data_IF_884764962075
#
_entry.id   IF_884764962075
#
_cell.length_a   1.000
_cell.length_b   1.000
_cell.length_c   1.000
_cell.angle_alpha   90.00
_cell.angle_beta   90.00
_cell.angle_gamma   90.00
#
_symmetry.space_group_name_H-M   'P 1'
#
loop_
_entity.id
_entity.type
_entity.pdbx_description
1 polymer ?
#
# COMPACT_ATOMS: atom_id res chain seq x y z
N UNK A 1 -12.92 -5.02 -3.69
CA UNK A 1 -13.69 -3.92 -3.88
C UNK A 1 -12.54 -3.22 -5.33
N UNK A 2 -11.29 -3.69 -5.28
CA UNK A 2 -10.63 -3.28 -5.86
C UNK A 2 -10.50 -3.62 -7.36
N UNK A 3 -11.30 -5.12 -8.02
CA UNK A 3 -11.97 -5.86 -8.83
C UNK A 3 -13.08 -4.71 -9.39
N UNK A 4 -13.97 -4.32 -8.59
CA UNK A 4 -15.10 -3.44 -9.05
C UNK A 4 -14.77 -1.89 -9.52
N UNK A 5 -13.73 -1.43 -9.13
CA UNK A 5 -12.88 -0.22 -9.29
C UNK A 5 -12.31 -0.63 -11.03
N UNK A 6 -11.91 -1.78 -11.12
CA UNK A 6 -11.08 -1.86 -12.87
C UNK A 6 -12.09 -2.51 -13.46
N UNK A 7 -13.09 -3.08 -12.95
CA UNK A 7 -14.12 -3.45 -14.05
C UNK A 7 -14.70 -2.52 -14.78
N UNK A 8 -15.34 -0.84 -14.06
CA UNK A 8 -15.41 0.39 -14.49
C UNK A 8 -14.62 0.35 -16.09
N UNK A 9 -13.52 0.15 -15.74
CA UNK A 9 -12.71 0.09 -17.30
C UNK A 9 -12.15 -0.79 -18.03
N UNK A 10 -13.01 -1.88 -17.59
CA UNK A 10 -12.70 -3.01 -18.86
C UNK A 10 -12.61 -2.93 -20.15
N UNK A 11 -12.86 -1.67 -20.76
CA UNK A 11 -13.44 -1.52 -22.17
C UNK A 11 -11.91 -0.83 -23.00
N UNK A 12 -11.05 -0.43 -21.36
CA UNK A 12 -9.96 0.49 -21.76
C UNK A 12 -8.71 0.27 -20.79
N UNK A 13 -7.87 -0.61 -21.25
CA UNK A 13 -6.52 -0.87 -20.89
C UNK A 13 -5.59 -0.37 -19.91
N UNK A 14 -5.74 0.94 -20.92
CA UNK A 14 -4.68 1.69 -20.41
C UNK A 14 -5.01 2.96 -19.44
N UNK A 15 -6.94 3.15 -19.43
CA UNK A 15 -7.40 3.58 -17.89
C UNK A 15 -7.49 2.81 -16.75
N UNK A 16 -7.15 1.77 -16.69
CA UNK A 16 -6.76 0.65 -16.17
C UNK A 16 -5.38 0.91 -15.61
N UNK A 17 -4.52 1.16 -16.44
CA UNK A 17 -3.28 1.12 -16.12
C UNK A 17 -3.26 2.28 -15.01
N UNK A 18 -3.90 3.76 -15.78
CA UNK A 18 -3.90 4.89 -15.04
C UNK A 18 -4.06 4.78 -13.70
N UNK A 19 -5.45 3.94 -13.40
CA UNK A 19 -6.06 3.34 -11.90
C UNK A 19 -5.26 2.83 -11.37
N UNK A 20 -4.82 1.44 -11.80
CA UNK A 20 -3.88 0.92 -10.96
C UNK A 20 -2.48 1.99 -10.20
N UNK A 21 -1.77 2.99 -10.78
CA UNK A 21 -0.83 3.52 -10.44
C UNK A 21 -1.02 4.37 -9.55
N UNK A 22 -2.37 4.91 -9.83
CA UNK A 22 -3.21 6.12 -8.58
C UNK A 22 -3.37 5.64 -7.40
N UNK A 23 -3.94 4.15 -7.69
CA UNK A 23 -3.84 3.50 -5.79
C UNK A 23 -2.63 2.95 -5.19
N UNK A 24 -1.61 2.17 -6.18
CA UNK A 24 -0.52 2.04 -6.19
C UNK A 24 0.47 3.01 -5.37
N UNK A 25 0.45 4.42 -5.73
CA UNK A 25 0.70 5.59 -5.47
C UNK A 25 0.33 6.50 -4.50
N UNK A 26 -1.40 6.12 -4.21
CA UNK A 26 -2.03 7.06 -3.23
C UNK A 26 -1.68 8.41 -3.97
N UNK A 27 -2.05 8.77 -5.45
CA UNK A 27 -2.53 9.80 -5.78
C UNK A 27 -3.77 9.77 -5.92
N UNK A 28 -4.55 11.15 -5.63
CA UNK A 28 -5.80 11.69 -5.66
C UNK A 28 -6.24 12.09 -6.69
N UNK A 29 -7.65 13.19 -7.02
CA UNK A 29 -7.68 13.53 -8.06
C UNK A 29 -8.82 14.78 -7.25
N UNK A 30 -8.21 16.41 -7.23
CA UNK A 30 -9.62 17.03 -6.59
C UNK A 30 -10.46 17.61 -7.60
N UNK A 31 -11.09 18.63 -7.38
CA UNK A 31 -12.73 19.34 -8.21
C UNK A 31 -12.37 19.82 -8.93
N UNK A 32 -11.09 20.10 -9.52
CA UNK A 32 -11.10 20.56 -10.95
C UNK A 32 -10.46 19.47 -11.68
N UNK A 33 -10.23 18.16 -11.13
CA UNK A 33 -10.31 17.21 -12.19
C UNK A 33 -8.54 17.11 -12.28
N UNK A 34 -7.67 17.56 -11.32
CA UNK A 34 -5.98 17.43 -11.52
C UNK A 34 -5.83 16.11 -10.71
N UNK A 35 -4.85 15.74 -11.42
CA UNK A 35 -4.20 14.54 -10.45
C UNK A 35 -3.32 15.55 -8.91
N UNK A 36 -2.97 15.17 -7.83
CA UNK A 36 -2.43 15.64 -6.88
C UNK A 36 -1.64 14.84 -6.12
N UNK A 37 -0.61 15.28 -5.41
CA UNK A 37 -0.22 14.44 -3.73
C UNK A 37 -0.31 15.45 -2.89
N UNK A 38 -1.48 15.48 -1.94
CA UNK A 38 -1.61 16.41 -0.75
C UNK A 38 -1.91 17.40 -1.69
N UNK A 39 -1.40 18.73 -1.82
CA UNK A 39 -1.60 19.73 -2.07
C UNK A 39 -1.07 20.13 -3.63
N UNK A 40 -0.23 19.10 -3.78
CA UNK A 40 0.72 19.00 -4.89
C UNK A 40 0.21 19.20 -6.42
N UNK A 41 0.16 19.40 -7.39
CA UNK A 41 -0.28 18.74 -8.93
C UNK A 41 0.67 18.14 -9.47
N UNK A 42 0.15 17.49 -9.98
CA UNK A 42 0.87 15.92 -10.39
C UNK A 42 0.70 16.67 -12.10
N UNK A 43 1.62 16.95 -13.15
CA UNK A 43 1.41 17.08 -14.70
C UNK A 43 1.06 15.70 -15.43
N UNK A 44 -0.23 15.52 -15.91
CA UNK A 44 -0.41 14.35 -16.91
C UNK A 44 0.63 14.00 -17.80
N UNK A 45 1.43 14.84 -18.30
CA UNK A 45 2.57 14.34 -18.79
C UNK A 45 3.74 13.70 -18.16
N UNK A 46 3.41 13.97 -16.94
CA UNK A 46 4.87 12.67 -15.87
C UNK A 46 4.19 11.66 -16.14
N UNK A 47 2.83 11.45 -15.17
CA UNK A 47 2.19 10.43 -15.26
C UNK A 47 1.93 9.55 -16.94
N UNK A 48 1.45 9.75 -17.38
CA UNK A 48 1.42 9.32 -18.88
C UNK A 48 2.74 9.05 -19.64
N UNK A 49 3.59 9.22 -19.05
CA UNK A 49 5.40 8.69 -19.52
C UNK A 49 5.44 7.55 -18.40
N UNK A 50 5.55 7.81 -17.27
CA UNK A 50 5.88 6.60 -16.70
C UNK A 50 4.86 5.38 -16.97
N UNK A 51 3.86 5.31 -17.55
CA UNK A 51 2.72 4.82 -18.04
C UNK A 51 2.83 4.33 -19.41
N UNK A 52 3.48 5.12 -20.11
CA UNK A 52 3.56 4.94 -21.63
C UNK A 52 2.79 4.76 -22.73
N UNK A 53 1.87 6.13 -22.04
CA UNK A 53 0.61 5.98 -22.65
C UNK A 53 0.46 7.42 -23.31
N UNK A 54 -0.66 8.06 -24.16
CA UNK A 54 -1.17 9.59 -24.53
C UNK A 54 -1.30 10.21 -22.92
N UNK A 55 -1.10 11.75 -22.89
CA UNK A 55 -1.67 12.63 -21.50
C UNK A 55 -3.29 12.58 -21.40
N UNK A 56 -3.75 12.34 -22.60
CA UNK A 56 -4.82 12.65 -22.85
C UNK A 56 -5.86 10.85 -22.13
N UNK A 57 -4.97 9.58 -22.53
CA UNK A 57 -5.54 9.42 -21.26
C UNK A 57 -6.21 9.09 -19.93
N UNK A 58 -4.98 10.29 -19.22
CA UNK A 58 -4.54 10.44 -17.82
C UNK A 58 -5.90 11.68 -17.58
N UNK A 59 -5.84 12.22 -19.21
CA UNK A 59 -7.51 13.11 -18.13
C UNK A 59 -8.46 12.54 -18.52
N UNK A 60 -8.55 11.90 -19.68
CA UNK A 60 -10.15 11.26 -19.68
C UNK A 60 -10.45 10.09 -18.81
N UNK A 61 -9.37 9.30 -17.97
CA UNK A 61 -9.19 8.83 -16.91
C UNK A 61 -9.97 9.82 -15.65
N UNK A 62 -9.23 10.95 -15.18
CA UNK A 62 -9.99 12.05 -14.34
C UNK A 62 -11.23 12.20 -14.63
N UNK A 63 -11.71 12.75 -15.56
CA UNK A 63 -12.90 12.91 -15.79
C UNK A 63 -13.94 11.37 -15.38
N UNK A 64 -13.76 10.48 -15.78
CA UNK A 64 -14.03 9.59 -15.79
C UNK A 64 -14.37 9.04 -13.94
N UNK A 65 -13.03 9.52 -13.35
CA UNK A 65 -13.48 9.45 -11.77
C UNK A 65 -13.91 10.67 -11.16
N UNK A 66 -14.35 11.57 -12.12
CA UNK A 66 -15.36 12.74 -11.44
C UNK A 66 -16.51 12.51 -11.39
N UNK A 67 -17.04 11.87 -12.68
CA UNK A 67 -18.70 11.68 -13.45
C UNK A 67 -18.83 10.12 -12.42
N UNK A 68 -18.19 9.33 -12.01
CA UNK A 68 -18.80 7.98 -10.83
C UNK A 68 -18.56 8.43 -9.25
N UNK A 69 -19.85 8.80 -8.55
CA UNK A 69 -19.86 9.09 -7.35
C UNK A 69 -18.98 8.10 -6.15
N UNK A 70 -18.89 6.88 -6.70
CA UNK A 70 -18.29 5.88 -6.20
C UNK A 70 -16.47 5.93 -6.34
N UNK A 71 -15.72 6.48 -7.58
CA UNK A 71 -14.62 7.03 -7.57
C UNK A 71 -14.58 8.01 -7.11
N UNK A 72 -15.41 9.00 -7.74
CA UNK A 72 -15.06 10.23 -6.47
C UNK A 72 -14.72 10.13 -5.68
N UNK A 73 -15.60 9.35 -4.93
CA UNK A 73 -15.36 9.50 -2.90
C UNK A 73 -14.18 8.68 -2.65
N UNK A 74 -13.61 7.83 -3.48
CA UNK A 74 -12.32 7.22 -3.13
C UNK A 74 -11.12 8.35 -3.83
N UNK A 75 -11.00 8.38 -4.83
CA UNK A 75 -9.63 9.06 -5.95
C UNK A 75 -9.95 10.48 -5.13
N UNK A 76 -10.59 11.02 -4.24
CA UNK A 76 -10.70 12.63 -3.82
C UNK A 76 -10.19 12.48 -2.32
N UNK A 77 -10.12 10.94 -1.67
CA UNK A 77 -9.97 10.91 -0.30
C UNK A 77 -8.72 10.23 0.08
N UNK A 78 -7.97 9.68 -1.32
CA UNK A 78 -6.71 8.89 -1.22
C UNK A 78 -5.35 9.47 -1.06
N UNK A 79 -4.80 9.46 -0.07
CA UNK A 79 -3.22 9.27 0.26
C UNK A 79 -2.26 8.38 0.08
N UNK A 80 -1.32 8.57 0.00
CA UNK A 80 -0.13 7.90 0.10
C UNK A 80 0.35 8.07 1.77
N UNK A 81 1.30 7.36 2.14
CA UNK A 81 2.17 7.24 3.66
C UNK A 81 3.24 7.10 3.15
N UNK A 82 4.48 7.57 3.57
CA UNK A 82 5.68 7.25 3.55
C UNK A 82 6.26 5.55 4.03
N UNK A 83 6.71 4.84 2.77
CA UNK A 83 7.33 4.11 3.77
C UNK A 83 8.89 3.90 4.77
N UNK A 84 8.75 3.61 5.26
CA UNK A 84 10.17 3.57 6.18
C UNK A 84 11.14 2.26 5.72
N UNK A 85 9.86 1.32 5.38
CA UNK A 85 11.07 0.22 4.73
C UNK A 85 12.20 0.52 3.64
N UNK A 86 11.41 1.59 2.64
CA UNK A 86 12.43 1.95 1.22
C UNK A 86 13.51 2.49 2.06
N UNK A 87 13.60 3.32 3.42
CA UNK A 87 14.57 3.93 4.18
C UNK A 87 15.41 2.94 4.96
N UNK A 88 14.85 1.92 5.51
CA UNK A 88 15.60 1.47 6.27
C UNK A 88 17.05 0.69 5.91
N UNK A 89 17.88 0.69 4.93
CA UNK A 89 18.87 0.17 4.17
C UNK A 89 20.20 1.99 4.78
N UNK A 90 19.05 3.20 4.92
CA UNK A 90 20.31 4.39 4.95
C UNK A 90 19.56 5.23 6.12
N UNK A 91 18.51 4.81 7.17
CA UNK A 91 18.31 4.99 8.57
C UNK A 91 18.24 3.84 9.52
N UNK A 92 19.73 3.08 9.55
CA UNK A 92 19.92 1.93 10.33
C UNK A 92 18.70 1.37 11.23
N UNK A 93 17.41 1.27 9.98
CA UNK A 93 16.26 0.44 10.55
C UNK A 93 16.32 -1.11 10.14
N UNK A 94 15.90 -1.55 11.05
CA UNK A 94 15.43 -3.52 10.73
C UNK A 94 13.66 -3.42 10.18
N UNK A 95 13.71 -4.28 9.32
CA UNK A 95 12.89 -4.34 8.61
C UNK A 95 12.31 -6.12 8.96
N UNK A 96 11.81 -5.78 9.69
CA UNK A 96 10.91 -7.56 10.23
C UNK A 96 9.81 -7.90 9.05
N UNK A 97 9.92 -9.32 8.07
CA UNK A 97 9.24 -9.41 7.51
C UNK A 97 8.38 -10.30 7.78
N UNK A 98 7.13 -10.67 7.96
CA UNK A 98 5.82 -11.73 8.07
C UNK A 98 5.11 -12.67 7.08
N UNK A 99 5.34 -13.19 6.44
CA UNK A 99 4.47 -13.53 5.55
C UNK A 99 3.62 -14.85 6.40
N UNK A 100 2.05 -14.66 6.20
CA UNK A 100 1.03 -14.84 6.68
C UNK A 100 0.04 -15.77 5.80
N UNK A 101 -0.33 -16.98 6.13
CA UNK A 101 -1.28 -17.82 6.20
C UNK A 101 -2.51 -17.59 5.15
N UNK A 102 -2.99 -17.08 6.63
CA UNK A 102 -4.70 -16.28 5.79
C UNK A 102 -4.89 -15.08 6.76
N UNK A 103 -4.17 -13.74 5.83
CA UNK A 103 -3.73 -12.45 6.43
C UNK A 103 -5.76 -11.79 6.63
N UNK A 104 -7.22 -12.44 6.15
CA UNK A 104 -7.95 -12.26 6.78
C UNK A 104 -8.53 -12.41 7.58
N UNK A 105 -7.35 -13.41 8.98
CA UNK A 105 -7.93 -13.79 10.32
C UNK A 105 -7.32 -12.28 11.19
N UNK A 106 -8.53 -12.30 11.97
CA UNK A 106 -8.67 -11.39 12.82
C UNK A 106 -7.17 -11.99 14.14
N UNK A 107 -6.12 -10.45 14.47
CA UNK A 107 -5.55 -10.27 15.52
C UNK A 107 -3.99 -10.64 15.22
N UNK A 108 -3.43 -11.01 14.00
CA UNK A 108 -2.49 -10.95 13.95
C UNK A 108 -1.55 -9.53 13.76
N UNK A 109 -2.09 -8.49 13.60
CA UNK A 109 -1.34 -7.84 13.64
C UNK A 109 -1.33 -7.37 15.77
N UNK A 110 -2.03 -7.58 15.97
CA UNK A 110 -2.17 -7.62 17.29
C UNK A 110 -1.85 -8.43 18.42
N UNK A 111 -1.37 -9.72 18.01
CA UNK A 111 -0.41 -10.62 18.66
C UNK A 111 1.38 -10.30 18.26
N UNK A 112 1.14 -10.12 16.81
CA UNK A 112 2.85 -9.79 16.88
C UNK A 112 3.10 -8.55 17.54
N UNK A 113 2.63 -7.31 17.35
CA UNK A 113 3.00 -5.99 17.77
C UNK A 113 2.47 -6.17 18.94
N UNK A 114 1.84 -7.14 20.25
CA UNK A 114 2.60 -7.82 21.55
C UNK A 114 3.61 -8.01 21.86
N UNK A 115 4.14 -9.55 20.73
CA UNK A 115 5.41 -10.38 21.20
C UNK A 115 6.44 -9.18 21.36
N UNK A 116 5.90 -7.82 20.22
CA UNK A 116 7.35 -6.85 20.09
C UNK A 116 7.45 -6.36 21.44
N UNK A 117 6.23 -5.87 22.24
CA UNK A 117 6.21 -4.96 23.26
C UNK A 117 6.95 -6.21 24.28
N UNK A 118 6.13 -7.48 24.78
CA UNK A 118 6.81 -7.80 25.56
C UNK A 118 8.15 -8.07 25.82
N UNK A 119 8.78 -8.03 24.70
CA UNK A 119 10.45 -7.89 24.69
C UNK A 119 11.19 -6.53 24.34
N UNK A 120 10.38 -5.51 24.83
CA UNK A 120 10.47 -4.10 25.08
C UNK A 120 11.16 -3.49 23.67
N UNK A 121 11.14 -3.88 22.67
CA UNK A 121 10.98 -3.47 21.46
C UNK A 121 10.06 -2.55 20.41
N UNK A 122 10.94 -1.06 20.87
CA UNK A 122 9.75 -0.14 20.06
C UNK A 122 9.64 -0.25 18.23
N UNK A 123 8.50 0.04 18.24
CA UNK A 123 7.78 0.06 16.82
C UNK A 123 7.68 1.43 16.21
N UNK A 124 8.65 1.42 14.71
CA UNK A 124 8.18 3.09 14.08
C UNK A 124 7.59 2.97 12.89
N UNK A 125 6.87 1.67 12.66
CA UNK A 125 5.87 1.85 11.70
C UNK A 125 5.83 0.57 11.37
N UNK A 126 3.88 0.42 11.70
CA UNK A 126 3.75 -1.29 10.58
C UNK A 126 2.73 -0.94 9.76
N UNK A 127 3.14 -1.66 8.79
CA UNK A 127 2.83 -1.83 7.20
C UNK A 127 1.76 -3.31 7.18
N UNK A 128 0.57 -3.35 6.98
CA UNK A 128 0.16 -4.79 6.19
C UNK A 128 -0.57 -4.68 4.82
N UNK A 129 0.23 -5.59 4.17
CA UNK A 129 -0.50 -5.81 2.90
C UNK A 129 -2.16 -6.43 2.82
N UNK A 130 -2.94 -5.85 2.34
CA UNK A 130 -4.63 -5.69 1.85
C UNK A 130 -4.66 -6.97 1.31
N UNK A 131 -4.94 -8.13 1.53
CA UNK A 131 -5.18 -9.31 1.45
C UNK A 131 -6.23 -9.23 -0.09
N UNK A 132 -6.72 -8.15 -0.56
CA UNK A 132 -7.54 -8.02 -1.86
C UNK A 132 -6.23 -7.46 -3.01
N UNK A 133 -5.54 -7.51 -2.73
CA UNK A 133 -4.34 -7.00 -3.39
C UNK A 133 -3.46 -7.48 -4.00
N UNK A 134 -2.98 -9.14 -3.35
CA UNK A 134 -1.69 -10.35 -3.24
C UNK A 134 -2.51 -11.20 -2.97
N UNK A 135 -1.93 -12.54 -3.23
CA UNK A 135 -2.02 -13.46 -2.71
C UNK A 135 -1.37 -14.11 -2.02
N UNK A 136 -0.24 -13.35 -1.75
CA UNK A 136 0.89 -13.21 -0.15
C UNK A 136 1.15 -12.35 0.32
N UNK A 137 0.07 -12.05 1.23
CA UNK A 137 0.29 -10.87 2.04
C UNK A 137 0.98 -10.97 3.44
N UNK A 138 1.96 -9.75 3.27
CA UNK A 138 3.13 -9.68 4.23
C UNK A 138 2.56 -8.79 5.53
N UNK A 139 2.91 -8.60 6.45
CA UNK A 139 3.12 -8.00 7.58
C UNK A 139 4.85 -7.92 7.58
N UNK A 140 4.84 -6.03 7.97
CA UNK A 140 6.21 -5.40 8.15
C UNK A 140 5.74 -4.79 8.79
N UNK A 141 6.83 -5.08 9.87
CA UNK A 141 7.27 -4.41 11.43
C UNK A 141 8.60 -3.31 11.19
N UNK A 142 8.76 -2.60 11.40
CA UNK A 142 9.80 -1.52 10.98
C UNK A 142 10.41 -0.74 12.57
N UNK A 143 11.90 -1.05 12.95
CA UNK A 143 12.55 -0.92 14.12
C UNK A 143 13.20 -0.59 14.19
N UNK A 144 14.25 0.49 14.96
CA UNK A 144 15.44 1.36 15.42
C UNK A 144 15.82 0.20 16.33
N UNK A 145 15.64 -0.84 16.58
CA UNK A 145 15.82 -1.88 17.57
C UNK A 145 16.65 -3.32 16.68
N UNK A 146 17.62 -4.12 17.51
CA UNK A 146 18.21 -5.33 17.03
C UNK A 146 17.30 -6.60 17.59
N UNK A 147 16.33 -7.06 16.78
CA UNK A 147 16.01 -8.24 17.59
C UNK A 147 16.35 -9.34 17.89
N UNK A 148 15.54 -9.76 19.42
CA UNK A 148 16.48 -11.13 20.26
C UNK A 148 15.84 -12.45 19.13
N UNK A 149 16.51 -13.53 19.19
CA UNK A 149 16.10 -14.64 18.45
C UNK A 149 15.26 -15.24 19.27
N UNK A 150 14.76 -14.78 20.32
CA UNK A 150 13.91 -15.57 20.76
C UNK A 150 12.36 -14.89 20.34
N UNK A 151 12.24 -13.28 20.14
CA UNK A 151 11.24 -13.28 19.68
C UNK A 151 11.13 -13.58 18.51
N UNK A 152 12.19 -13.76 17.18
CA UNK A 152 11.99 -14.26 15.76
C UNK A 152 11.08 -16.04 15.88
N UNK A 153 11.55 -16.73 17.14
CA UNK A 153 11.38 -17.68 17.36
C UNK A 153 9.71 -18.29 17.85
N UNK A 154 9.49 -16.99 18.69
CA UNK A 154 8.05 -16.77 19.06
C UNK A 154 7.30 -16.57 17.38
N UNK A 155 7.29 -15.58 17.21
CA UNK A 155 6.86 -15.25 16.06
C UNK A 155 6.25 -16.06 14.58
N UNK A 156 7.76 -17.13 14.74
CA UNK A 156 7.62 -18.17 13.38
C UNK A 156 6.66 -19.20 13.82
N UNK A 157 7.04 -19.49 15.49
CA UNK A 157 5.51 -20.68 16.45
C UNK A 157 4.30 -20.07 15.96
N UNK A 158 3.72 -18.86 15.80
CA UNK A 158 2.27 -18.59 15.32
C UNK A 158 1.73 -19.43 13.79
N UNK A 159 0.33 -20.06 14.55
CA UNK A 159 0.12 -21.24 13.91
C UNK A 159 -0.41 -20.22 12.26
N UNK A 160 -0.21 -19.19 11.82
CA UNK A 160 -0.40 -18.23 11.09
C UNK A 160 0.80 -18.07 9.98
N UNK A 161 1.55 -18.53 10.53
CA UNK A 161 3.46 -17.91 10.20
C UNK A 161 3.25 -18.78 9.21
N UNK A 162 3.69 -18.26 8.13
CA UNK A 162 4.50 -19.28 7.25
C UNK A 162 5.89 -18.98 6.92
N UNK A 163 7.00 -17.50 7.21
CA UNK A 163 7.78 -17.01 6.94
C UNK A 163 8.22 -16.13 7.88
N UNK A 164 9.66 -15.60 8.67
CA UNK A 164 9.95 -14.63 9.06
C UNK A 164 11.17 -14.39 8.26
N UNK A 165 11.24 -12.91 8.23
CA UNK A 165 12.71 -12.23 7.49
C UNK A 165 12.78 -11.68 7.48
N UNK A 166 14.00 -10.81 7.01
CA UNK A 166 14.32 -9.20 6.75
C UNK A 166 14.49 -8.73 5.55
#
# INVERSE_FOLDING_TARGET
>A
MFDEILEKFEGSPSQQAVIRLFLERGFSVNEGGRVVSGGIEIPYTGIARELDVDRRVVDSTTDAILADPELKRIFTNISSIPSLMDLAPVLDLTVLTIEVAAADEAGIVAEVTGILADHDVPIRQVLSDDPEFTDDPKLYVITDAELPGELLVEIRDLGYVRRVGF
#
